data_IF_538152605997
#
_entry.id   IF_538152605997
#
_cell.length_a   1.000
_cell.length_b   1.000
_cell.length_c   1.000
_cell.angle_alpha   90.00
_cell.angle_beta   90.00
_cell.angle_gamma   90.00
#
_symmetry.space_group_name_H-M   'P 1'
#
loop_
_entity.id
_entity.type
_entity.pdbx_description
1 polymer ?
#
# COMPACT_ATOMS: atom_id res chain seq x y z
N UNK A 1 6.69 16.74 10.86
CA UNK A 1 6.47 14.28 10.73
C UNK A 1 5.44 14.18 10.53
N UNK A 2 5.52 13.48 8.96
CA UNK A 2 4.28 13.12 8.59
C UNK A 2 4.23 11.43 9.56
N UNK A 3 2.95 11.41 9.66
CA UNK A 3 3.05 9.98 10.56
C UNK A 3 3.17 8.72 9.26
N UNK A 4 3.80 7.45 9.46
CA UNK A 4 4.18 6.28 9.03
C UNK A 4 3.23 6.05 7.98
N UNK A 5 1.96 6.52 9.02
CA UNK A 5 0.69 5.27 8.26
C UNK A 5 0.19 6.66 6.85
N UNK A 6 0.49 7.63 7.21
CA UNK A 6 -0.16 8.73 6.22
C UNK A 6 0.41 8.95 5.29
N UNK A 7 2.01 8.52 5.00
CA UNK A 7 2.95 8.17 4.24
C UNK A 7 2.30 6.81 3.28
N UNK A 8 2.01 5.80 3.76
CA UNK A 8 1.57 4.77 3.38
C UNK A 8 -0.02 4.84 2.44
N UNK A 9 -0.64 5.30 3.19
CA UNK A 9 -2.06 5.91 2.63
C UNK A 9 -1.39 6.70 1.57
N UNK A 10 -0.83 7.80 1.49
CA UNK A 10 -0.96 8.50 -0.01
C UNK A 10 -0.56 7.45 -0.65
N UNK A 11 0.89 6.61 -0.33
CA UNK A 11 1.38 5.42 -1.60
C UNK A 11 0.57 4.48 -1.83
N UNK A 12 -0.51 4.45 -1.28
CA UNK A 12 -1.34 3.75 -1.35
C UNK A 12 -2.43 4.23 -2.34
N UNK A 13 -2.78 5.31 -2.34
CA UNK A 13 -3.35 6.04 -3.32
C UNK A 13 -2.57 6.43 -4.93
N UNK A 14 -1.41 6.87 -4.71
CA UNK A 14 -0.71 6.38 -5.72
C UNK A 14 -0.59 5.33 -6.73
N UNK A 15 -0.47 4.40 -6.35
CA UNK A 15 -0.35 2.75 -6.36
C UNK A 15 -1.83 2.79 -7.37
N UNK A 16 -3.52 2.93 -6.82
CA UNK A 16 -4.09 2.52 -6.88
C UNK A 16 -4.50 3.53 -8.21
N UNK A 17 -4.27 4.38 -8.75
CA UNK A 17 -4.14 5.53 -9.67
C UNK A 17 -3.34 4.89 -10.80
N UNK A 18 -2.00 4.46 -10.42
CA UNK A 18 -1.40 4.04 -11.39
C UNK A 18 -2.03 3.08 -12.05
N UNK A 19 -2.72 1.98 -11.21
CA UNK A 19 -2.94 0.76 -11.71
C UNK A 19 -4.32 1.19 -12.49
N UNK A 20 -4.94 2.07 -12.68
CA UNK A 20 -6.23 2.43 -13.14
C UNK A 20 -5.55 2.93 -14.62
N UNK A 21 -4.70 3.92 -14.23
CA UNK A 21 -3.86 4.00 -15.96
C UNK A 21 -3.24 3.08 -16.31
N UNK A 22 -2.83 2.01 -16.10
CA UNK A 22 -2.62 1.22 -16.68
C UNK A 22 -3.71 0.46 -17.33
N UNK A 23 -4.41 -0.26 -16.62
CA UNK A 23 -5.90 -0.90 -16.72
C UNK A 23 -6.67 -0.11 -18.20
N UNK A 24 -6.45 1.20 -18.05
CA UNK A 24 -7.18 2.01 -19.32
C UNK A 24 -6.54 2.00 -20.55
N UNK A 25 -4.93 1.18 -20.53
CA UNK A 25 -4.06 1.52 -21.31
C UNK A 25 -3.44 2.79 -21.69
N UNK A 26 -3.82 3.41 -21.40
CA UNK A 26 -3.12 5.13 -21.27
C UNK A 26 -1.89 5.12 -21.39
N UNK A 27 -1.04 4.11 -20.58
CA UNK A 27 0.49 4.16 -20.66
C UNK A 27 1.63 3.71 -21.42
N UNK A 28 1.09 2.56 -22.34
CA UNK A 28 1.84 1.65 -22.69
C UNK A 28 1.34 1.06 -24.09
N UNK A 29 1.73 1.36 -24.84
CA UNK A 29 1.29 0.69 -26.33
C UNK A 29 1.95 -0.82 -26.50
N UNK A 30 2.58 -0.96 -25.98
CA UNK A 30 2.64 -3.05 -25.65
C UNK A 30 2.20 -3.81 -24.57
N UNK A 31 1.59 -4.88 -24.80
CA UNK A 31 0.80 -5.20 -23.72
C UNK A 31 1.16 -5.98 -22.77
N UNK A 32 2.35 -6.70 -23.33
CA UNK A 32 3.42 -7.56 -22.37
C UNK A 32 4.02 -6.94 -20.89
N UNK A 33 4.40 -5.03 -21.71
CA UNK A 33 5.12 -4.81 -20.67
C UNK A 33 3.89 -4.07 -19.89
N UNK A 34 2.56 -3.77 -20.61
CA UNK A 34 1.27 -3.35 -19.91
C UNK A 34 1.19 -4.65 -18.38
N UNK A 35 0.62 -5.59 -19.10
CA UNK A 35 0.79 -6.84 -18.03
C UNK A 35 1.64 -7.46 -17.10
N UNK A 36 2.76 -7.25 -17.59
CA UNK A 36 4.18 -6.93 -16.41
C UNK A 36 3.83 -6.40 -16.00
N UNK A 37 4.04 -4.73 -15.42
CA UNK A 37 3.73 -3.79 -14.51
C UNK A 37 2.57 -3.78 -13.90
N UNK A 38 1.44 -3.97 -14.43
CA UNK A 38 0.34 -4.56 -13.94
C UNK A 38 0.57 -5.60 -12.85
N UNK A 39 0.91 -6.47 -13.15
CA UNK A 39 1.42 -7.35 -11.69
C UNK A 39 2.51 -6.61 -10.71
N UNK A 40 3.48 -6.09 -11.13
CA UNK A 40 4.36 -5.42 -10.40
C UNK A 40 3.78 -4.60 -9.19
N UNK A 41 2.67 -3.33 -10.04
CA UNK A 41 1.77 -2.62 -9.00
C UNK A 41 0.57 -2.88 -8.06
N UNK A 42 0.46 -4.05 -8.93
CA UNK A 42 -0.63 -5.12 -7.82
C UNK A 42 0.32 -5.23 -6.96
N UNK A 43 1.46 -6.32 -6.60
CA UNK A 43 2.08 -7.06 -5.11
C UNK A 43 2.75 -5.75 -4.86
N UNK A 44 3.28 -4.97 -5.46
CA UNK A 44 3.46 -3.63 -4.31
C UNK A 44 2.28 -3.18 -3.53
N UNK A 45 0.98 -3.02 -4.08
CA UNK A 45 -0.38 -2.56 -3.25
C UNK A 45 -0.54 -3.59 -2.53
N UNK A 46 -0.50 -4.69 -2.71
CA UNK A 46 -0.82 -5.77 -1.40
C UNK A 46 0.27 -5.72 -0.58
N UNK A 47 1.28 -5.14 -0.62
CA UNK A 47 2.66 -4.94 0.43
C UNK A 47 2.58 -4.21 1.13
N UNK A 48 1.79 -2.85 0.61
CA UNK A 48 1.52 -1.35 1.60
C UNK A 48 0.33 -1.63 2.06
N UNK A 49 -0.59 -2.47 1.37
CA UNK A 49 -1.97 -2.64 2.29
C UNK A 49 -1.78 -3.82 3.62
N UNK A 50 -0.93 -4.31 3.53
CA UNK A 50 -0.53 -5.34 4.53
C UNK A 50 0.52 -4.76 5.51
N UNK A 51 1.39 -3.52 5.26
CA UNK A 51 2.05 -2.93 6.05
C UNK A 51 0.98 -1.65 6.79
N UNK A 52 0.09 -1.33 6.16
CA UNK A 52 -1.26 -0.36 6.89
C UNK A 52 -1.94 -1.48 7.89
N UNK A 53 -1.92 -2.28 7.57
CA UNK A 53 -2.94 -3.46 8.90
C UNK A 53 -2.09 -3.89 9.44
N UNK A 54 -0.79 -3.86 9.45
CA UNK A 54 0.19 -4.13 10.61
C UNK A 54 0.35 -2.98 11.58
N UNK A 55 0.51 -1.77 11.23
CA UNK A 55 0.68 -0.75 11.92
C UNK A 55 -0.81 -0.47 12.93
N UNK A 56 -1.85 -0.61 12.02
CA UNK A 56 -3.07 -0.42 12.67
C UNK A 56 -3.36 -1.57 13.76
N UNK A 57 -3.26 -2.94 13.67
CA UNK A 57 -2.54 -4.00 15.11
C UNK A 57 -2.14 -3.50 15.97
N UNK A 58 -0.73 -2.50 15.63
CA UNK A 58 0.27 -2.42 16.93
C UNK A 58 -0.26 -1.11 17.20
N UNK A 59 -1.33 -0.53 16.93
CA UNK A 59 -2.08 0.43 17.70
C UNK A 59 -3.07 0.53 18.71
N UNK A 60 -3.83 -0.38 17.90
CA UNK A 60 -5.47 -1.78 19.01
C UNK A 60 -4.29 -2.02 19.82
N UNK A 61 -3.27 -2.95 20.43
CA UNK A 61 -2.77 -3.40 20.82
C UNK A 61 -2.76 -2.55 22.38
N UNK A 62 -3.53 -3.09 23.54
CA UNK A 62 -3.64 -2.21 24.85
C UNK A 62 -2.38 -2.33 25.15
N UNK A 63 -1.65 -1.22 25.55
CA UNK A 63 -0.18 -1.66 26.31
C UNK A 63 -0.51 -2.46 27.48
N UNK A 64 0.24 -3.40 27.84
CA UNK A 64 0.79 -4.29 29.14
C UNK A 64 0.94 -2.94 29.79
N UNK A 65 -0.66 -2.74 30.74
CA UNK A 65 -0.84 -2.01 31.96
C UNK A 65 0.33 -3.18 32.76
N UNK A 66 1.63 -1.88 33.22
CA UNK A 66 2.89 -2.80 34.02
C UNK A 66 1.97 -2.30 35.35
N UNK A 67 1.31 -3.63 36.01
CA UNK A 67 0.91 -3.18 37.34
C UNK A 67 1.96 -4.10 38.02
N UNK A 68 3.03 -3.53 38.38
CA UNK A 68 4.05 -3.72 39.42
C UNK A 68 3.65 -3.17 41.02
N UNK A 69 2.83 -3.64 41.69
CA UNK A 69 3.12 -3.04 42.75
C UNK A 69 3.95 -2.70 43.71
#
# INVERSE_FOLDING_TARGET
>A
MADAREVLEMMRQVAKMRLELLEQGTTFHSPHRAAFYLQEYRERLATIEKLIRQISIHIVQPAPKDDHQ
#
